data_IF_322008790008
#
_entry.id   IF_322008790008
#
_cell.length_a   1.000
_cell.length_b   1.000
_cell.length_c   1.000
_cell.angle_alpha   90.00
_cell.angle_beta   90.00
_cell.angle_gamma   90.00
#
_symmetry.space_group_name_H-M   'P 1'
#
loop_
_entity.id
_entity.type
_entity.pdbx_description
1 polymer ?
#
# COMPACT_ATOMS: atom_id res chain seq x y z
N UNK A 1 -25.57 -6.09 9.82
CA UNK A 1 -24.10 -6.21 9.97
C UNK A 1 -24.18 -6.12 9.01
N UNK A 2 -23.32 -5.37 8.29
CA UNK A 2 -22.23 -5.01 7.37
C UNK A 2 -20.95 -5.33 6.99
N UNK A 3 -21.26 -7.01 6.30
CA UNK A 3 -20.28 -7.23 6.24
C UNK A 3 -18.98 -6.48 5.23
N UNK A 4 -17.88 -5.84 5.98
CA UNK A 4 -17.28 -5.26 5.19
C UNK A 4 -16.39 -6.53 4.58
N UNK A 5 -16.62 -6.58 3.17
CA UNK A 5 -16.02 -6.94 1.86
C UNK A 5 -14.23 -6.70 2.17
N UNK A 6 -13.14 -7.16 2.43
CA UNK A 6 -11.89 -7.08 2.43
C UNK A 6 -11.68 -6.21 1.11
N UNK A 7 -11.70 -5.07 0.65
CA UNK A 7 -10.88 -4.66 -0.37
C UNK A 7 -9.52 -5.07 -0.09
N UNK A 8 -8.80 -5.64 -1.27
CA UNK A 8 -7.54 -6.35 -1.41
C UNK A 8 -7.04 -5.15 -2.48
N UNK A 9 -7.70 -3.68 -2.07
CA UNK A 9 -6.68 -2.46 -3.19
C UNK A 9 -5.26 -1.90 -1.98
N UNK A 10 -4.36 -2.80 -2.22
CA UNK A 10 -3.31 -2.49 -1.88
C UNK A 10 -2.45 -1.29 -2.53
N UNK A 11 -2.72 -0.12 -1.48
CA UNK A 11 -2.23 1.24 -1.59
C UNK A 11 -0.77 1.84 -1.04
N UNK A 12 -0.04 0.53 -0.58
CA UNK A 12 0.36 0.49 0.17
C UNK A 12 2.14 0.44 -0.13
N UNK A 13 1.99 -0.89 -1.28
CA UNK A 13 3.65 -1.18 -1.95
C UNK A 13 2.57 -0.83 -3.20
N UNK A 14 3.31 0.45 -4.05
CA UNK A 14 3.41 0.59 -5.47
C UNK A 14 3.50 -0.56 -6.00
N UNK A 15 3.43 -1.21 -6.76
CA UNK A 15 3.55 -2.27 -7.59
C UNK A 15 4.55 -1.60 -8.97
N UNK A 16 5.92 -1.90 -8.45
CA UNK A 16 6.78 -0.87 -9.41
C UNK A 16 7.91 -2.23 -9.77
N UNK A 17 7.77 -3.11 -9.21
CA UNK A 17 9.15 -4.07 -9.28
C UNK A 17 8.67 -5.22 -10.05
N UNK A 18 8.74 -5.48 -11.24
CA UNK A 18 8.94 -7.13 -11.56
C UNK A 18 9.79 -7.66 -11.74
N UNK A 19 11.15 -6.17 -11.72
CA UNK A 19 12.74 -6.94 -11.71
C UNK A 19 13.52 -5.57 -11.41
N UNK A 20 14.75 -6.33 -10.94
CA UNK A 20 15.89 -5.10 -10.52
C UNK A 20 16.23 -4.19 -11.44
N UNK A 21 16.05 -4.69 -13.30
CA UNK A 21 16.43 -3.24 -13.77
C UNK A 21 15.00 -2.80 -13.97
N UNK A 22 14.23 -2.88 -13.39
CA UNK A 22 13.16 -1.56 -13.41
C UNK A 22 13.68 -0.30 -12.23
N UNK A 23 14.35 -1.10 -11.18
CA UNK A 23 14.34 -0.42 -9.92
C UNK A 23 15.49 0.38 -10.29
N UNK A 24 16.76 0.16 -11.25
CA UNK A 24 17.60 1.03 -12.03
C UNK A 24 17.14 1.98 -12.59
N UNK A 25 16.03 1.49 -13.69
CA UNK A 25 15.41 2.28 -14.62
C UNK A 25 14.00 2.37 -14.92
N UNK A 26 13.04 2.87 -14.11
CA UNK A 26 11.70 2.69 -14.42
C UNK A 26 11.00 2.76 -15.43
N UNK A 27 11.95 3.35 -16.63
CA UNK A 27 11.46 3.05 -17.99
C UNK A 27 11.80 2.13 -19.20
N UNK A 28 11.26 1.27 -18.96
CA UNK A 28 11.38 -0.22 -19.29
C UNK A 28 10.45 -0.56 -20.52
N UNK A 29 9.42 0.12 -20.91
CA UNK A 29 8.49 0.27 -21.84
C UNK A 29 9.61 0.30 -23.15
N UNK A 30 10.49 0.63 -23.54
CA UNK A 30 11.28 0.39 -24.66
C UNK A 30 12.50 -0.24 -24.55
N UNK A 31 12.94 -0.99 -23.30
CA UNK A 31 13.97 -1.52 -23.16
C UNK A 31 13.92 -2.65 -23.50
N UNK A 32 15.33 -3.16 -24.40
CA UNK A 32 15.31 -4.47 -24.66
C UNK A 32 16.08 -5.65 -23.49
N UNK A 33 15.70 -6.25 -23.29
CA UNK A 33 15.85 -7.41 -21.85
C UNK A 33 14.89 -8.29 -21.60
N UNK A 34 15.34 -9.57 -20.63
CA UNK A 34 14.45 -10.40 -20.50
C UNK A 34 13.25 -9.91 -19.72
N UNK A 35 13.16 -8.67 -18.76
CA UNK A 35 12.08 -8.35 -18.10
C UNK A 35 11.14 -7.14 -18.83
N UNK A 36 11.40 -7.94 -19.90
CA UNK A 36 10.47 -6.97 -21.43
C UNK A 36 9.54 -8.39 -21.32
N UNK A 37 9.71 -9.80 -20.95
CA UNK A 37 8.65 -10.49 -20.63
C UNK A 37 7.45 -10.00 -20.04
N UNK A 38 7.33 -9.05 -19.02
CA UNK A 38 6.50 -8.20 -18.37
C UNK A 38 5.84 -6.73 -18.96
N UNK A 39 7.25 -6.18 -19.26
CA UNK A 39 6.76 -4.27 -19.65
C UNK A 39 7.39 -4.54 -21.10
N UNK A 40 7.71 -4.96 -21.89
CA UNK A 40 7.65 -5.38 -23.69
C UNK A 40 7.82 -6.36 -24.20
N UNK A 41 7.13 -7.06 -24.19
CA UNK A 41 7.24 -8.31 -24.65
C UNK A 41 7.75 -8.36 -26.38
N UNK A 42 7.41 -7.75 -27.34
CA UNK A 42 8.28 -7.11 -28.06
C UNK A 42 9.62 -6.76 -28.34
N UNK A 43 10.36 -6.82 -27.57
CA UNK A 43 11.73 -6.20 -26.85
C UNK A 43 12.08 -7.84 -26.98
N UNK A 44 11.65 -8.79 -26.43
CA UNK A 44 11.99 -10.02 -26.11
C UNK A 44 12.73 -10.48 -27.62
N UNK A 45 11.82 -10.13 -28.65
CA UNK A 45 12.46 -11.12 -30.24
C UNK A 45 13.67 -10.47 -30.83
N UNK A 46 14.38 -9.10 -29.92
CA UNK A 46 15.40 -8.30 -30.00
C UNK A 46 17.15 -9.36 -29.23
N UNK A 47 16.51 -10.20 -28.48
CA UNK A 47 17.39 -10.98 -27.41
C UNK A 47 18.05 -11.99 -28.46
N UNK A 48 19.43 -11.95 -27.79
CA UNK A 48 19.98 -13.56 -28.66
C UNK A 48 19.36 -14.48 -28.76
N UNK A 49 19.19 -15.33 -29.56
CA UNK A 49 18.89 -17.23 -30.08
C UNK A 49 19.30 -17.41 -28.83
N UNK A 50 18.42 -18.71 -28.81
CA UNK A 50 18.31 -19.55 -27.03
C UNK A 50 17.84 -19.26 -26.03
N UNK A 51 18.10 -19.28 -24.81
CA UNK A 51 17.10 -19.65 -23.65
C UNK A 51 18.07 -18.36 -22.65
N UNK A 52 16.53 -17.61 -21.88
CA UNK A 52 16.63 -16.57 -20.95
C UNK A 52 16.14 -16.99 -20.00
N UNK A 53 16.98 -16.93 -19.06
CA UNK A 53 16.16 -16.99 -17.61
C UNK A 53 16.43 -15.75 -16.80
N UNK A 54 15.32 -15.06 -15.76
CA UNK A 54 15.56 -14.21 -14.85
C UNK A 54 14.99 -15.02 -13.48
N UNK A 55 15.38 -14.18 -12.26
CA UNK A 55 15.06 -14.55 -11.19
C UNK A 55 15.68 -13.55 -10.51
N UNK A 56 14.39 -12.63 -9.80
CA UNK A 56 14.35 -11.67 -8.89
C UNK A 56 13.83 -11.84 -7.84
N UNK A 57 14.21 -11.68 -6.68
CA UNK A 57 13.78 -11.21 -5.14
C UNK A 57 13.98 -9.80 -4.77
N UNK A 58 13.07 -9.57 -4.09
CA UNK A 58 12.87 -7.73 -3.37
C UNK A 58 12.07 -8.03 -1.74
N UNK A 59 12.73 -6.86 -0.93
CA UNK A 59 11.89 -6.55 -0.21
C UNK A 59 11.41 -4.99 0.35
N UNK A 60 10.46 -5.15 0.35
CA UNK A 60 9.75 -3.90 0.61
C UNK A 60 9.14 -3.44 2.13
N UNK A 61 9.45 -2.70 2.64
CA UNK A 61 9.45 -1.78 3.72
C UNK A 61 9.08 -0.39 3.32
N UNK A 62 7.84 -0.04 4.24
CA UNK A 62 7.13 1.35 3.86
C UNK A 62 6.41 2.09 4.94
N UNK A 63 7.07 2.59 5.44
CA UNK A 63 5.84 3.79 6.52
C UNK A 63 5.38 5.08 5.79
N UNK A 64 4.57 5.62 6.48
CA UNK A 64 3.62 6.38 6.30
C UNK A 64 3.24 6.86 7.71
N UNK A 65 3.60 8.20 7.47
CA UNK A 65 3.10 9.18 8.56
C UNK A 65 1.53 9.99 8.38
N UNK A 66 0.51 9.53 9.15
CA UNK A 66 -0.61 10.84 8.66
C UNK A 66 -1.02 11.88 9.40
N UNK A 67 -0.84 13.03 9.39
CA UNK A 67 -1.23 14.41 10.32
C UNK A 67 -2.56 14.33 10.04
N UNK A 68 -3.09 14.08 11.04
CA UNK A 68 -4.83 14.90 11.08
C UNK A 68 -5.12 15.45 12.13
N UNK A 69 -5.61 16.94 11.30
CA UNK A 69 -6.62 17.86 12.15
C UNK A 69 -8.00 17.28 12.34
N UNK A 70 -8.44 17.50 13.56
CA UNK A 70 -10.02 17.17 13.79
C UNK A 70 -10.42 18.58 13.83
N UNK A 71 -11.57 18.58 13.28
CA UNK A 71 -12.54 20.01 13.73
C UNK A 71 -12.82 20.19 14.93
N UNK A 72 -13.14 21.77 15.39
CA UNK A 72 -13.51 22.10 16.55
C UNK A 72 -14.23 21.49 17.57
N UNK A 73 -15.12 21.12 16.91
CA UNK A 73 -16.27 20.50 17.30
C UNK A 73 -16.08 18.73 17.73
N UNK A 74 -15.34 18.07 16.86
CA UNK A 74 -14.63 16.90 17.39
C UNK A 74 -13.31 16.67 18.57
N UNK A 75 -12.10 17.65 18.35
CA UNK A 75 -11.75 17.76 19.23
C UNK A 75 -11.34 17.24 20.54
N UNK A 76 -12.61 17.86 21.39
CA UNK A 76 -12.88 17.24 22.59
C UNK A 76 -12.87 15.92 22.97
N UNK A 77 -12.99 14.96 21.72
CA UNK A 77 -13.53 13.48 21.22
C UNK A 77 -12.70 12.73 20.84
N UNK A 78 -11.52 13.36 20.49
CA UNK A 78 -10.55 12.87 18.91
C UNK A 78 -8.75 13.02 20.05
N UNK A 79 -8.72 12.52 21.21
CA UNK A 79 -8.21 12.71 22.59
C UNK A 79 -7.02 11.55 22.99
N UNK A 80 -6.93 10.72 21.81
CA UNK A 80 -6.73 9.48 21.56
C UNK A 80 -4.86 9.76 22.03
N UNK A 81 -3.87 8.38 21.43
CA UNK A 81 -2.11 8.54 21.86
C UNK A 81 -2.08 9.30 20.50
N UNK A 82 -0.77 10.01 20.94
CA UNK A 82 -0.14 10.51 19.52
C UNK A 82 -1.33 12.45 19.10
N UNK A 83 -2.25 12.31 20.29
CA UNK A 83 -2.49 13.98 19.80
C UNK A 83 -2.01 14.82 20.67
N UNK A 84 -1.49 16.04 19.99
CA UNK A 84 -1.12 17.28 20.15
C UNK A 84 -2.16 18.31 20.46
N UNK A 85 -1.34 19.08 21.85
CA UNK A 85 -1.72 20.19 21.65
C UNK A 85 -3.04 21.21 21.34
N UNK A 86 -2.18 21.25 19.61
CA UNK A 86 -2.89 21.69 18.57
C UNK A 86 -4.44 20.94 18.10
N UNK A 87 -4.43 19.75 18.70
CA UNK A 87 -5.76 19.33 18.16
C UNK A 87 -5.52 18.54 16.69
N UNK A 88 -4.00 18.07 16.81
CA UNK A 88 -3.12 17.08 15.54
C UNK A 88 -3.05 16.27 15.84
N UNK A 89 -2.90 14.92 15.33
CA UNK A 89 -2.94 13.52 15.75
C UNK A 89 -2.09 12.90 14.32
N UNK A 90 -0.85 12.51 15.18
CA UNK A 90 -0.03 11.35 14.62
C UNK A 90 -0.64 10.21 14.43
N UNK A 91 -0.63 8.99 13.11
CA UNK A 91 -1.38 8.23 12.92
C UNK A 91 0.04 7.22 11.93
N UNK A 92 0.60 6.62 12.84
CA UNK A 92 2.17 5.74 11.83
C UNK A 92 1.63 4.57 11.11
N UNK A 93 1.71 4.27 9.83
CA UNK A 93 1.74 3.27 9.63
C UNK A 93 2.72 2.91 8.93
N UNK A 94 2.84 0.91 9.33
CA UNK A 94 3.60 0.43 8.54
C UNK A 94 3.73 -0.64 7.82
N UNK A 95 4.18 -0.97 6.53
CA UNK A 95 3.88 -2.05 5.49
C UNK A 95 5.10 -2.72 5.38
N UNK A 96 5.16 -4.40 5.72
CA UNK A 96 6.32 -4.88 5.48
C UNK A 96 5.91 -6.55 3.99
N UNK A 97 6.53 -5.92 3.30
CA UNK A 97 6.60 -7.20 2.35
C UNK A 97 7.78 -7.47 2.54
N UNK A 98 8.41 -9.09 3.05
CA UNK A 98 9.55 -8.74 3.15
C UNK A 98 10.14 -9.57 2.24
N UNK A 99 9.07 -10.20 1.23
CA UNK A 99 9.11 -11.35 0.03
C UNK A 99 8.81 -11.35 -1.40
N UNK A 100 9.62 -10.51 -2.51
CA UNK A 100 8.71 -10.47 -3.59
C UNK A 100 9.58 -11.13 -4.63
N UNK A 101 8.90 -12.41 -5.17
CA UNK A 101 9.74 -13.33 -6.07
C UNK A 101 9.27 -12.61 -7.24
N UNK A 102 10.02 -12.91 -8.87
CA UNK A 102 9.73 -12.89 -9.86
C UNK A 102 11.00 -13.24 -10.73
N UNK A 103 10.26 -14.37 -11.82
CA UNK A 103 10.61 -15.24 -12.26
C UNK A 103 10.19 -14.81 -13.95
N UNK A 104 11.02 -14.85 -14.75
CA UNK A 104 10.96 -14.49 -16.20
C UNK A 104 11.78 -15.43 -16.97
N UNK A 105 11.08 -16.13 -18.06
CA UNK A 105 11.39 -17.08 -18.79
C UNK A 105 11.16 -16.42 -20.17
N UNK A 106 12.30 -16.80 -21.43
CA UNK A 106 12.23 -16.55 -22.66
C UNK A 106 13.08 -17.47 -23.40
N UNK A 107 12.38 -17.57 -24.62
CA UNK A 107 13.22 -18.64 -25.47
C UNK A 107 13.08 -18.09 -27.11
N UNK A 108 14.45 -17.32 -27.80
CA UNK A 108 14.12 -16.99 -28.74
C UNK A 108 14.69 -17.60 -29.81
N UNK A 109 14.02 -17.55 -31.20
CA UNK A 109 14.76 -18.59 -32.14
C UNK A 109 14.53 -17.80 -33.14
N UNK A 110 14.90 -18.30 -34.69
CA UNK A 110 14.94 -17.31 -35.91
C UNK A 110 14.07 -16.36 -36.19
N UNK A 111 12.67 -16.78 -36.41
CA UNK A 111 11.71 -15.92 -36.72
C UNK A 111 10.40 -15.92 -35.77
N UNK A 112 10.82 -16.35 -34.49
CA UNK A 112 9.50 -16.30 -33.27
C UNK A 112 10.02 -16.48 -32.00
N UNK A 113 9.58 -16.04 -30.71
CA UNK A 113 10.09 -16.13 -29.31
C UNK A 113 8.63 -16.74 -28.75
N UNK A 114 8.98 -17.28 -27.71
CA UNK A 114 8.12 -17.21 -26.25
C UNK A 114 8.55 -16.60 -25.02
N UNK A 115 7.80 -15.87 -24.57
CA UNK A 115 8.33 -15.79 -22.78
C UNK A 115 6.81 -15.54 -21.98
N UNK A 116 7.17 -15.89 -20.67
CA UNK A 116 6.33 -16.08 -19.81
C UNK A 116 6.93 -15.40 -18.39
N UNK A 117 6.35 -14.01 -17.86
CA UNK A 117 6.42 -13.67 -16.78
C UNK A 117 5.46 -14.20 -15.28
N UNK A 118 6.29 -14.60 -13.86
CA UNK A 118 5.72 -14.48 -12.96
C UNK A 118 5.63 -14.02 -11.90
N UNK A 119 5.20 -13.36 -11.15
CA UNK A 119 5.29 -12.50 -10.25
C UNK A 119 4.14 -11.62 -9.62
N UNK A 120 4.45 -11.38 -8.21
CA UNK A 120 3.41 -10.18 -7.47
C UNK A 120 2.85 -8.82 -8.22
N UNK A 121 2.28 -8.62 -8.68
CA UNK A 121 1.96 -7.68 -9.73
C UNK A 121 0.97 -5.99 -9.15
N UNK A 122 0.64 -7.22 -7.77
CA UNK A 122 -0.04 -5.87 -6.65
C UNK A 122 -0.51 -6.62 -5.56
N UNK A 123 -0.96 -5.70 -4.34
CA UNK A 123 -1.34 -5.92 -3.13
C UNK A 123 -0.66 -6.16 -2.17
N UNK A 124 0.54 -7.27 -1.84
CA UNK A 124 1.01 -7.96 -1.15
C UNK A 124 1.31 -7.89 0.14
N UNK A 125 0.86 -6.12 0.99
CA UNK A 125 1.74 -5.89 2.20
C UNK A 125 0.14 -5.70 2.84
N UNK A 126 0.87 -6.34 3.94
CA UNK A 126 -0.25 -5.82 5.66
C UNK A 126 0.31 -4.40 5.99
N UNK A 127 -0.42 -2.85 5.91
CA UNK A 127 -0.70 -2.08 6.64
C UNK A 127 -0.98 -2.15 7.65
N UNK A 128 -0.25 -1.80 8.93
CA UNK A 128 -0.36 -2.05 10.47
C UNK A 128 -0.64 -0.33 10.83
N UNK A 129 -1.73 0.03 11.39
CA UNK A 129 -1.54 1.51 11.91
C UNK A 129 -1.15 1.44 13.22
N UNK A 130 -0.35 2.35 14.14
CA UNK A 130 -0.30 1.94 15.51
C UNK A 130 -1.39 2.33 16.21
N UNK A 131 -1.82 3.38 16.07
CA UNK A 131 -2.78 4.13 16.55
C UNK A 131 -4.22 4.51 15.48
N UNK A 132 -4.67 3.26 15.08
CA UNK A 132 -5.35 3.31 14.10
C UNK A 132 -5.44 4.72 12.87
N UNK A 133 -6.81 5.29 12.36
CA UNK A 133 -6.35 5.89 11.32
C UNK A 133 -7.52 7.34 11.86
N UNK A 134 -7.18 8.45 11.28
CA UNK A 134 -8.45 9.62 11.73
C UNK A 134 -9.32 9.68 11.34
N UNK A 135 -9.44 8.81 9.90
CA UNK A 135 -11.30 8.80 9.09
C UNK A 135 -12.02 7.64 10.12
N UNK A 136 -11.44 6.98 10.90
CA UNK A 136 -11.90 6.07 11.78
C UNK A 136 -12.30 6.18 13.14
N UNK A 137 -11.70 7.37 13.74
CA UNK A 137 -11.64 8.05 14.56
C UNK A 137 -12.57 9.14 14.74
N UNK A 138 -12.30 10.05 13.42
CA UNK A 138 -14.18 10.83 13.02
C UNK A 138 -15.07 10.44 13.38
N UNK A 139 -15.45 8.89 12.93
CA UNK A 139 -16.22 8.50 12.56
C UNK A 139 -17.05 7.91 14.04
N UNK A 140 -15.95 7.78 14.94
CA UNK A 140 -15.90 7.10 16.63
C UNK A 140 -16.46 8.33 17.22
N UNK A 141 -15.67 9.68 17.31
CA UNK A 141 -16.35 10.83 18.08
C UNK A 141 -17.19 11.58 17.68
N UNK A 142 -17.89 11.02 16.48
CA UNK A 142 -19.30 11.62 16.07
C UNK A 142 -20.37 10.92 17.22
N UNK A 143 -19.86 9.69 17.39
CA UNK A 143 -20.85 9.35 18.55
C UNK A 143 -21.46 10.14 19.62
N UNK A 144 -20.25 10.28 20.49
CA UNK A 144 -20.76 11.18 21.70
C UNK A 144 -20.80 12.59 21.31
N UNK A 145 -20.41 12.87 20.10
CA UNK A 145 -20.92 14.76 20.01
C UNK A 145 -22.08 14.74 19.15
N UNK A 146 -23.15 13.49 18.77
CA UNK A 146 -24.66 13.37 19.07
C UNK A 146 -24.75 13.35 20.34
N UNK A 147 -24.55 12.03 21.22
CA UNK A 147 -25.29 12.12 22.49
C UNK A 147 -25.07 13.60 23.13
N UNK A 148 -24.13 14.58 23.01
CA UNK A 148 -23.95 15.59 23.33
C UNK A 148 -25.20 16.47 22.78
N UNK A 149 -25.50 16.69 21.46
CA UNK A 149 -26.56 17.71 21.33
C UNK A 149 -28.21 16.97 21.58
N UNK A 150 -28.05 15.58 21.87
CA UNK A 150 -29.50 15.39 22.43
C UNK A 150 -29.28 15.68 24.09
N UNK A 151 -28.03 15.44 24.81
CA UNK A 151 -28.12 15.52 26.26
C UNK A 151 -26.95 16.19 26.63
N UNK A 152 -27.56 17.73 26.60
CA UNK A 152 -25.90 18.75 26.57
C UNK A 152 -25.56 17.88 27.83
N UNK A 153 -23.75 17.65 27.78
CA UNK A 153 -22.80 17.51 28.85
C UNK A 153 -23.22 16.31 29.39
N UNK A 154 -23.98 15.44 28.85
CA UNK A 154 -23.73 13.66 29.24
C UNK A 154 -22.14 13.07 28.79
N UNK A 155 -21.65 13.56 28.10
CA UNK A 155 -20.42 12.94 27.74
C UNK A 155 -19.22 14.17 27.84
N UNK A 156 -18.62 14.08 28.69
CA UNK A 156 -17.03 15.33 28.93
C UNK A 156 -16.20 14.58 28.67
N UNK A 157 -14.91 15.17 27.80
CA UNK A 157 -13.38 14.80 27.89
C UNK A 157 -13.47 13.20 27.29
N UNK A 158 -14.10 12.51 26.34
CA UNK A 158 -14.21 11.15 26.18
C UNK A 158 -12.48 11.31 24.97
N UNK A 159 -11.96 10.42 24.95
CA UNK A 159 -11.29 9.88 24.40
C UNK A 159 -11.28 8.43 23.35
N UNK A 160 -10.86 8.43 21.91
CA UNK A 160 -11.10 7.49 20.94
C UNK A 160 -10.31 7.41 20.33
N UNK A 161 -9.67 5.90 20.49
CA UNK A 161 -8.32 5.15 19.58
C UNK A 161 -9.26 3.96 19.00
N UNK A 162 -9.33 4.49 17.63
CA UNK A 162 -10.30 3.30 16.76
C UNK A 162 -9.17 2.80 16.07
N UNK A 163 -9.14 1.37 16.52
CA UNK A 163 -8.15 0.28 15.95
C UNK A 163 -9.11 -0.47 14.78
N UNK A 164 -7.74 -0.72 13.99
CA UNK A 164 -8.73 -1.64 12.36
C UNK A 164 -7.51 -2.69 12.33
N UNK A 165 -7.85 -4.08 12.27
CA UNK A 165 -7.02 -4.77 12.12
C UNK A 165 -7.14 -5.81 11.03
#
# INVERSE_FOLDING_TARGET
MVSAIPSLAGGYLTNTNQSVAFLRNPARIGAIGIDGAYSNPAGIGFLSKGWHLSFNIQSAYQTRDIYSTFGTSLKPFALGEGNNPNGEKLFEGRAKAPFFPTFDIAKVYDKWFFSAHLGITGGGGKGKFTHGLGSFESQAAMLPLLINAIAPGSVKGYAVDAYMH
#
